data_IF_551938241895
#
_entry.id   IF_551938241895
#
_cell.length_a   1.000
_cell.length_b   1.000
_cell.length_c   1.000
_cell.angle_alpha   90.00
_cell.angle_beta   90.00
_cell.angle_gamma   90.00
#
_symmetry.space_group_name_H-M   'P 1'
#
loop_
_entity.id
_entity.type
_entity.pdbx_description
1 polymer ?
#
# COMPACT_ATOMS: atom_id res chain seq x y z
N UNK A 1 -37.99 -16.53 -21.06
CA UNK A 1 -36.66 -15.69 -21.10
C UNK A 1 -35.61 -16.27 -21.99
N UNK A 2 -35.25 -15.85 -22.79
CA UNK A 2 -33.69 -16.92 -23.69
C UNK A 2 -33.03 -17.81 -22.82
N UNK A 3 -32.13 -18.72 -22.38
CA UNK A 3 -31.79 -19.49 -22.14
C UNK A 3 -29.79 -18.71 -22.02
N UNK A 4 -29.78 -17.72 -22.96
CA UNK A 4 -28.36 -16.80 -22.52
C UNK A 4 -28.95 -15.40 -21.35
N UNK A 5 -30.44 -15.16 -21.36
CA UNK A 5 -30.54 -14.34 -20.04
C UNK A 5 -30.32 -14.95 -18.60
N UNK A 6 -30.72 -16.33 -18.73
CA UNK A 6 -30.26 -17.33 -16.90
C UNK A 6 -29.49 -16.92 -17.30
N UNK A 7 -28.30 -17.74 -18.12
CA UNK A 7 -26.77 -17.84 -17.50
C UNK A 7 -26.57 -16.81 -17.26
N UNK A 8 -26.87 -15.13 -17.68
CA UNK A 8 -25.89 -13.90 -17.35
C UNK A 8 -26.67 -13.47 -16.04
N UNK A 9 -27.93 -13.87 -15.67
CA UNK A 9 -28.38 -13.68 -14.05
C UNK A 9 -27.70 -14.86 -13.08
N UNK A 10 -27.31 -15.84 -13.43
CA UNK A 10 -26.93 -16.90 -12.48
C UNK A 10 -25.27 -16.45 -12.19
N UNK A 11 -24.38 -16.27 -13.68
CA UNK A 11 -22.76 -15.51 -13.93
C UNK A 11 -23.40 -13.87 -12.82
N UNK A 12 -24.33 -13.46 -12.87
CA UNK A 12 -24.62 -11.79 -11.78
C UNK A 12 -24.28 -11.98 -10.67
N UNK A 13 -25.53 -13.29 -10.08
CA UNK A 13 -25.32 -14.05 -8.92
C UNK A 13 -24.10 -14.05 -7.94
N UNK A 14 -23.74 -15.09 -8.70
CA UNK A 14 -22.19 -15.98 -8.28
C UNK A 14 -21.49 -14.33 -8.17
N UNK A 15 -21.05 -13.67 -9.16
CA UNK A 15 -19.98 -13.04 -8.94
C UNK A 15 -20.55 -11.57 -7.57
N UNK A 16 -22.14 -10.94 -7.31
CA UNK A 16 -22.13 -10.56 -6.51
C UNK A 16 -22.48 -11.17 -5.10
N UNK A 17 -21.81 -12.41 -4.67
CA UNK A 17 -21.92 -13.22 -3.91
C UNK A 17 -20.75 -13.19 -3.49
N UNK A 18 -19.71 -13.89 -4.95
CA UNK A 18 -17.89 -13.60 -4.40
C UNK A 18 -18.06 -12.03 -3.21
N UNK A 19 -18.29 -11.17 -4.42
CA UNK A 19 -17.83 -9.97 -3.91
C UNK A 19 -18.54 -9.72 -2.42
N UNK A 20 -19.66 -9.84 -1.98
CA UNK A 20 -19.90 -9.83 -0.71
C UNK A 20 -19.00 -10.81 0.55
N UNK A 21 -19.09 -11.76 0.10
CA UNK A 21 -17.96 -12.16 1.04
C UNK A 21 -16.77 -11.77 1.16
N UNK A 22 -15.61 -11.02 -0.38
CA UNK A 22 -15.11 -10.47 -0.28
C UNK A 22 -14.71 -9.74 0.50
N UNK A 23 -15.95 -8.66 0.51
CA UNK A 23 -16.01 -7.21 1.24
C UNK A 23 -15.76 -7.55 2.61
N UNK A 24 -16.17 -8.89 3.23
CA UNK A 24 -16.17 -8.70 4.60
C UNK A 24 -14.88 -9.15 5.14
N UNK A 25 -14.01 -10.11 3.85
CA UNK A 25 -12.63 -10.69 4.16
C UNK A 25 -11.52 -9.70 4.66
N UNK A 26 -11.76 -8.17 3.46
CA UNK A 26 -10.72 -7.60 3.46
C UNK A 26 -11.13 -6.01 3.77
N UNK A 27 -12.24 -5.36 3.71
CA UNK A 27 -12.80 -3.98 4.52
C UNK A 27 -13.08 -4.30 5.91
N UNK A 28 -13.42 -5.23 6.34
CA UNK A 28 -13.67 -4.99 7.90
C UNK A 28 -12.53 -3.82 8.58
N UNK A 29 -13.02 -2.74 8.90
CA UNK A 29 -12.12 -1.84 9.08
C UNK A 29 -12.11 -2.38 10.97
N UNK A 30 -11.04 -2.70 11.46
CA UNK A 30 -10.42 -2.79 12.97
C UNK A 30 -10.33 -1.36 13.82
N UNK A 31 -10.79 -1.41 14.75
CA UNK A 31 -11.01 -0.45 15.97
C UNK A 31 -9.74 0.68 15.97
N UNK A 32 -8.80 0.41 15.26
CA UNK A 32 -7.32 1.23 15.11
C UNK A 32 -7.39 1.87 13.80
N UNK A 33 -8.65 2.10 12.74
CA UNK A 33 -8.16 2.70 11.65
C UNK A 33 -7.78 1.85 10.48
N UNK A 34 -7.35 0.67 10.39
CA UNK A 34 -6.59 -0.06 9.64
C UNK A 34 -7.66 -1.52 8.91
N UNK A 35 -7.04 -1.23 7.75
CA UNK A 35 -8.07 -2.17 7.38
C UNK A 35 -7.73 -3.99 7.65
N UNK A 36 -8.73 -4.56 7.34
CA UNK A 36 -8.29 -6.30 8.09
C UNK A 36 -7.15 -6.18 9.53
N UNK A 37 -7.19 -7.47 10.42
CA UNK A 37 -6.78 -7.82 11.21
C UNK A 37 -4.84 -7.92 10.67
N UNK A 38 -4.23 -7.11 11.35
CA UNK A 38 -2.54 -6.74 10.96
C UNK A 38 -2.16 -7.98 11.46
N UNK A 39 -2.37 -9.21 12.05
CA UNK A 39 -1.54 -10.29 11.60
C UNK A 39 -1.16 -11.37 10.68
N UNK A 40 -1.85 -11.37 9.67
CA UNK A 40 -1.59 -12.45 8.38
C UNK A 40 -0.83 -11.33 7.69
N UNK A 41 -0.54 -9.98 7.95
CA UNK A 41 0.30 -9.62 7.06
C UNK A 41 1.58 -8.58 7.28
N UNK A 42 2.98 -9.54 8.14
CA UNK A 42 4.05 -8.87 8.66
C UNK A 42 5.15 -9.19 8.08
N UNK A 43 6.25 -8.53 8.12
CA UNK A 43 7.98 -8.93 8.23
C UNK A 43 8.52 -8.19 8.91
N UNK A 44 9.95 -8.72 9.46
CA UNK A 44 10.30 -7.73 10.12
C UNK A 44 11.95 -7.79 9.52
N UNK A 45 12.95 -7.21 10.16
CA UNK A 45 14.51 -7.06 10.28
C UNK A 45 15.04 -6.48 10.95
N UNK A 46 17.06 -6.98 11.15
CA UNK A 46 17.35 -6.56 12.05
C UNK A 46 17.56 -7.67 13.23
N UNK A 47 17.31 -7.08 14.53
CA UNK A 47 17.31 -8.11 15.65
C UNK A 47 15.83 -8.92 15.80
N UNK A 48 15.85 -10.18 15.97
CA UNK A 48 14.75 -10.96 16.11
C UNK A 48 13.46 -10.49 16.97
N UNK A 49 12.03 -10.16 17.01
CA UNK A 49 11.21 -9.41 18.18
C UNK A 49 11.35 -10.37 19.49
N UNK A 50 11.57 -11.67 19.59
CA UNK A 50 11.40 -12.97 20.44
C UNK A 50 13.10 -12.57 21.44
N UNK A 51 13.48 -12.03 21.95
CA UNK A 51 14.63 -11.56 22.56
C UNK A 51 15.01 -11.01 23.07
N UNK A 52 13.41 -10.67 23.71
CA UNK A 52 12.84 -9.69 24.93
C UNK A 52 13.81 -10.05 26.28
N UNK A 53 13.22 -11.39 26.86
CA UNK A 53 14.19 -12.01 27.77
C UNK A 53 15.53 -11.71 27.73
N UNK A 54 15.97 -11.53 26.76
CA UNK A 54 17.99 -11.39 26.93
C UNK A 54 17.84 -9.40 27.11
N UNK A 55 16.61 -8.52 26.61
CA UNK A 55 16.86 -7.47 26.18
C UNK A 55 17.00 -6.35 27.17
N UNK A 56 16.95 -7.19 28.56
CA UNK A 56 16.28 -6.22 29.73
C UNK A 56 18.27 -4.92 29.91
N UNK A 57 17.96 -4.00 30.53
CA UNK A 57 19.24 -2.97 30.65
C UNK A 57 19.74 -2.57 29.21
N UNK A 58 19.37 -3.11 27.53
CA UNK A 58 20.54 -2.75 26.98
C UNK A 58 19.49 -1.83 26.16
N UNK A 59 20.52 -0.79 24.99
CA UNK A 59 19.65 -0.11 24.43
C UNK A 59 18.95 -0.47 23.12
N UNK A 60 17.93 -0.33 22.79
CA UNK A 60 17.13 -0.88 21.94
C UNK A 60 16.77 0.36 21.21
N UNK A 61 16.49 -0.03 19.85
CA UNK A 61 15.37 0.81 18.62
C UNK A 61 14.52 0.12 18.11
N UNK A 62 12.88 0.27 18.43
CA UNK A 62 11.89 -0.80 17.56
C UNK A 62 11.06 0.08 16.41
N UNK A 63 11.67 -0.13 15.46
CA UNK A 63 10.61 0.86 14.36
C UNK A 63 9.32 0.10 14.05
N UNK A 64 8.50 0.73 13.83
CA UNK A 64 6.94 0.00 13.41
C UNK A 64 6.67 1.01 11.88
N UNK A 65 6.53 0.19 10.99
CA UNK A 65 5.72 0.56 9.85
C UNK A 65 4.69 0.22 9.55
N UNK A 66 3.75 0.69 9.14
CA UNK A 66 2.19 0.37 9.41
C UNK A 66 1.71 0.95 7.78
N UNK A 67 -0.01 0.76 7.47
CA UNK A 67 -0.59 1.49 6.42
C UNK A 67 -1.71 1.91 6.55
N UNK A 68 -1.93 3.45 6.12
CA UNK A 68 -3.50 3.92 6.48
C UNK A 68 -4.11 2.84 5.55
N UNK A 69 -5.50 3.26 5.84
CA UNK A 69 -6.35 3.12 4.92
C UNK A 69 -6.59 4.05 3.47
N UNK A 70 -5.69 4.84 2.97
CA UNK A 70 -5.87 5.85 2.15
C UNK A 70 -4.58 5.25 1.86
N UNK A 71 -3.55 4.13 1.97
CA UNK A 71 -2.85 3.32 1.58
C UNK A 71 -1.47 4.73 1.75
N UNK A 72 -1.21 5.05 2.62
CA UNK A 72 0.03 6.03 3.28
C UNK A 72 0.51 5.63 4.31
N UNK A 73 1.62 5.21 4.10
CA UNK A 73 2.65 4.40 4.99
C UNK A 73 3.33 5.24 5.98
N UNK A 74 3.20 5.02 6.75
CA UNK A 74 3.25 5.77 8.73
C UNK A 74 4.20 5.23 9.21
N UNK A 75 5.39 5.49 9.63
CA UNK A 75 6.57 5.44 10.80
C UNK A 75 6.68 5.65 12.07
N UNK A 76 6.31 4.61 13.25
CA UNK A 76 6.58 4.69 14.67
C UNK A 76 7.23 3.95 14.76
N UNK A 77 7.28 4.16 16.54
CA UNK A 77 8.28 3.26 17.05
C UNK A 77 8.59 3.25 18.77
N UNK A 78 9.71 2.88 18.88
CA UNK A 78 10.07 3.22 20.51
C UNK A 78 11.63 3.17 20.59
N UNK A 79 12.12 4.00 21.18
CA UNK A 79 13.79 3.86 21.75
C UNK A 79 13.84 3.56 23.28
N UNK A 80 13.95 2.22 23.76
CA UNK A 80 14.67 2.41 25.15
C UNK A 80 16.65 2.69 25.38
N UNK A 81 16.84 2.76 26.07
CA UNK A 81 18.08 3.62 26.30
C UNK A 81 18.71 2.76 27.94
N UNK A 82 19.35 2.26 27.97
CA UNK A 82 20.23 1.76 29.45
C UNK A 82 21.00 3.00 30.27
N UNK A 83 20.45 2.69 31.80
CA UNK A 83 21.03 3.95 32.23
C UNK A 83 22.65 4.26 32.07
N UNK A 84 23.21 2.95 31.66
CA UNK A 84 24.81 3.61 31.30
C UNK A 84 24.56 4.53 30.35
N UNK A 85 24.26 4.49 28.93
CA UNK A 85 24.19 5.25 27.84
C UNK A 85 23.38 6.19 27.75
N UNK A 86 22.38 6.64 29.02
CA UNK A 86 21.60 7.41 29.52
C UNK A 86 22.95 8.26 29.90
N UNK A 87 23.62 8.10 31.24
CA UNK A 87 24.35 8.72 31.75
C UNK A 87 25.72 9.18 30.88
N UNK A 88 26.20 8.56 30.47
CA UNK A 88 27.48 8.98 29.49
C UNK A 88 27.57 9.66 28.23
N UNK A 89 26.08 9.53 27.72
CA UNK A 89 25.53 10.68 27.32
C UNK A 89 25.38 11.83 27.15
N UNK A 90 24.40 12.12 28.67
CA UNK A 90 24.05 13.02 29.32
C UNK A 90 22.63 13.58 28.48
N UNK A 91 21.67 12.67 28.17
CA UNK A 91 20.47 12.75 27.41
C UNK A 91 19.30 13.03 28.06
N UNK A 92 19.83 13.45 29.50
CA UNK A 92 18.65 14.48 29.98
C UNK A 92 18.92 15.85 29.36
N UNK A 93 19.97 16.60 29.10
CA UNK A 93 20.19 17.76 28.63
C UNK A 93 20.44 17.87 26.52
N UNK A 94 20.82 16.52 26.71
CA UNK A 94 21.16 16.39 24.83
C UNK A 94 19.91 15.36 24.42
N UNK A 95 19.56 16.16 23.14
CA UNK A 95 18.33 15.17 22.54
C UNK A 95 18.37 14.18 21.49
N UNK A 96 18.00 13.06 21.92
CA UNK A 96 17.73 11.99 21.13
C UNK A 96 17.67 12.06 19.80
N UNK A 97 18.13 12.12 18.40
CA UNK A 97 17.42 11.94 17.01
C UNK A 97 17.66 10.58 16.51
N UNK A 98 16.98 10.44 15.67
CA UNK A 98 16.99 9.40 14.41
C UNK A 98 16.83 10.14 12.95
N UNK A 99 18.08 9.31 12.32
CA UNK A 99 17.95 9.71 10.87
C UNK A 99 17.78 8.15 10.51
N UNK A 100 17.09 7.88 9.27
CA UNK A 100 16.70 6.84 8.41
C UNK A 100 17.89 7.27 7.05
N UNK A 101 19.01 6.54 6.83
CA UNK A 101 19.94 6.90 5.64
C UNK A 101 19.19 5.91 4.84
N UNK A 102 18.86 6.59 3.67
CA UNK A 102 18.35 5.58 2.31
C UNK A 102 19.40 4.42 2.16
N UNK A 103 18.90 3.66 1.85
CA UNK A 103 19.20 2.30 1.16
C UNK A 103 19.37 2.81 -0.60
N UNK A 104 20.17 2.05 -1.42
CA UNK A 104 20.05 2.42 -2.75
C UNK A 104 19.30 1.68 -3.60
N UNK A 105 18.24 1.86 -3.77
CA UNK A 105 17.39 1.47 -4.91
C UNK A 105 17.21 1.02 -6.32
N UNK A 106 18.31 2.08 -6.45
CA UNK A 106 18.72 1.94 -8.63
C UNK A 106 20.06 1.59 -8.89
N UNK A 107 20.91 0.86 -9.36
CA UNK A 107 22.28 1.08 -9.57
C UNK A 107 22.37 2.52 -10.26
N UNK A 108 21.76 2.91 -11.11
CA UNK A 108 21.74 4.23 -11.42
C UNK A 108 21.69 5.38 -11.17
N UNK A 109 20.96 5.57 -9.91
CA UNK A 109 20.74 6.43 -8.88
C UNK A 109 21.04 6.16 -7.47
N UNK A 110 21.45 7.44 -6.96
CA UNK A 110 22.07 7.61 -5.64
C UNK A 110 21.06 8.15 -4.64
N UNK A 111 20.94 7.61 -3.42
CA UNK A 111 19.37 8.55 -2.94
C UNK A 111 20.36 9.41 -2.01
N UNK A 112 19.63 10.79 -1.63
CA UNK A 112 20.31 11.81 -1.16
C UNK A 112 19.62 12.28 -0.20
N UNK A 113 18.06 11.80 0.27
CA UNK A 113 17.47 12.31 1.44
C UNK A 113 16.99 11.70 2.19
N UNK A 114 18.21 11.92 3.60
CA UNK A 114 18.06 11.56 4.69
C UNK A 114 16.93 12.11 5.23
N UNK A 115 15.85 10.96 5.84
CA UNK A 115 14.52 11.49 6.73
C UNK A 115 14.89 10.93 7.91
N UNK A 116 14.74 12.41 8.71
CA UNK A 116 14.83 12.43 9.84
C UNK A 116 13.65 12.30 10.98
N UNK A 117 13.78 11.41 12.01
CA UNK A 117 12.30 10.91 12.65
C UNK A 117 12.70 11.74 14.04
N UNK A 118 11.25 12.48 14.74
CA UNK A 118 11.58 13.33 16.12
C UNK A 118 11.44 12.17 16.82
N UNK A 119 12.08 12.09 17.93
CA UNK A 119 11.81 11.15 19.29
C UNK A 119 11.69 12.08 20.19
N UNK A 120 10.10 11.49 20.89
CA UNK A 120 9.55 12.12 22.08
C UNK A 120 10.43 12.63 22.95
N UNK A 121 10.50 12.94 23.95
CA UNK A 121 11.66 13.30 25.41
C UNK A 121 11.67 12.50 25.80
N UNK A 122 12.70 11.64 26.34
CA UNK A 122 12.53 10.94 27.25
C UNK A 122 12.43 10.68 29.06
N UNK A 123 11.61 9.67 29.00
CA UNK A 123 10.66 9.64 30.33
C UNK A 123 11.98 8.38 31.17
N UNK A 124 12.46 8.60 31.89
CA UNK A 124 12.93 7.88 32.62
C UNK A 124 12.36 6.90 34.20
N UNK A 125 12.45 5.79 33.64
CA UNK A 125 11.20 4.37 34.62
C UNK A 125 12.14 4.47 35.80
N UNK A 126 12.22 5.02 36.97
CA UNK A 126 13.02 4.52 37.78
C UNK A 126 12.37 3.36 38.88
N UNK A 127 11.27 3.16 38.34
CA UNK A 127 10.79 1.71 39.02
C UNK A 127 11.16 0.55 38.34
N UNK A 128 11.40 0.93 37.00
CA UNK A 128 12.11 -0.96 36.56
C UNK A 128 12.97 -1.16 37.02
N UNK A 129 12.97 -2.39 36.80
CA UNK A 129 14.21 -3.17 36.94
C UNK A 129 15.43 -3.54 36.46
N UNK A 130 15.48 -2.68 35.42
CA UNK A 130 16.69 -2.06 34.45
C UNK A 130 16.69 -0.82 34.79
N UNK A 131 16.52 -0.05 34.78
CA UNK A 131 16.50 1.55 35.25
C UNK A 131 16.52 2.03 34.02
N UNK A 132 16.18 1.66 32.98
CA UNK A 132 15.95 2.57 31.46
C UNK A 132 15.33 3.63 31.27
N UNK A 133 15.90 4.47 30.59
CA UNK A 133 14.67 5.64 29.71
C UNK A 133 13.71 5.11 28.38
N UNK A 134 13.08 5.37 28.37
CA UNK A 134 12.00 5.57 27.31
C UNK A 134 11.57 6.26 26.37
N UNK A 135 11.84 6.32 24.93
CA UNK A 135 10.94 7.16 24.81
C UNK A 135 9.97 6.32 23.03
N UNK A 136 8.93 7.41 22.64
CA UNK A 136 8.31 7.10 21.42
C UNK A 136 8.91 8.14 20.01
N UNK A 137 9.32 7.16 19.35
CA UNK A 137 8.83 8.30 17.83
C UNK A 137 7.66 8.70 17.32
N UNK A 138 7.83 10.18 16.88
CA UNK A 138 6.76 11.19 16.05
C UNK A 138 5.93 10.17 15.49
N UNK A 139 5.03 9.89 15.46
CA UNK A 139 4.29 9.14 14.66
C UNK A 139 4.41 9.76 13.07
N UNK A 140 4.81 9.56 11.82
CA UNK A 140 4.63 10.39 10.67
C UNK A 140 4.77 9.97 9.31
N UNK A 141 4.26 10.18 8.10
CA UNK A 141 4.28 9.54 7.13
C UNK A 141 5.69 9.94 6.49
N UNK A 142 5.96 8.19 5.73
CA UNK A 142 7.14 7.75 5.33
C UNK A 142 7.12 8.01 3.44
N UNK A 143 8.23 8.56 2.56
CA UNK A 143 7.84 8.30 1.39
C UNK A 143 8.61 7.00 0.83
N UNK A 144 7.65 6.27 0.13
CA UNK A 144 8.29 4.75 -0.48
C UNK A 144 8.51 4.90 -2.13
N UNK A 145 9.29 4.17 -2.31
CA UNK A 145 9.73 4.14 -3.60
C UNK A 145 8.91 3.11 -4.54
N UNK A 146 8.03 3.85 -5.99
CA UNK A 146 7.27 2.78 -5.93
C UNK A 146 6.72 2.60 -7.32
N UNK A 147 5.81 2.24 -7.80
CA UNK A 147 4.90 2.42 -9.41
C UNK A 147 3.27 2.49 -9.08
N UNK A 148 3.47 3.30 -8.51
CA UNK A 148 1.90 3.28 -7.73
C UNK A 148 0.35 3.24 -9.37
N UNK A 149 1.22 4.29 -10.08
CA UNK A 149 0.43 4.03 -11.55
C UNK A 149 -0.02 2.39 -12.03
N UNK A 150 0.68 1.41 -11.63
CA UNK A 150 1.04 -0.10 -11.93
C UNK A 150 -0.29 -0.72 -11.20
N UNK A 151 -1.90 0.03 -11.05
CA UNK A 151 -2.31 -0.67 -9.60
C UNK A 151 -3.09 -1.84 -10.73
N UNK A 152 -3.65 -3.23 -10.49
CA UNK A 152 -3.74 -3.14 -9.08
C UNK A 152 -1.94 -3.95 -8.93
N UNK A 153 -1.25 -4.21 -9.98
CA UNK A 153 -0.07 -4.59 -9.56
C UNK A 153 1.06 -3.70 -8.76
N UNK A 154 1.16 -2.55 -8.36
CA UNK A 154 1.54 -1.65 -7.86
C UNK A 154 2.74 -2.47 -6.83
N UNK A 155 4.09 -1.99 -7.04
CA UNK A 155 4.93 -2.81 -5.56
C UNK A 155 5.47 -1.07 -5.43
N UNK A 156 5.95 -1.17 -3.96
CA UNK A 156 6.49 0.00 -3.23
C UNK A 156 7.85 -0.76 -2.67
N UNK A 157 8.53 0.16 -2.14
CA UNK A 157 10.10 -0.07 -2.05
C UNK A 157 10.16 0.45 -0.75
N UNK A 158 10.78 0.21 0.24
CA UNK A 158 11.53 1.30 1.41
C UNK A 158 12.63 0.36 2.15
N UNK A 159 13.83 1.05 1.93
CA UNK A 159 14.98 1.04 2.48
C UNK A 159 16.19 1.57 2.92
N UNK A 160 16.85 1.66 4.29
CA UNK A 160 16.74 2.16 5.07
C UNK A 160 18.18 1.88 5.86
N UNK A 161 18.86 2.64 6.44
CA UNK A 161 19.66 2.25 7.77
C UNK A 161 19.81 3.32 8.88
N UNK A 162 19.06 2.95 9.96
CA UNK A 162 18.21 3.79 11.20
C UNK A 162 19.81 4.03 12.03
N UNK A 163 20.03 5.48 12.12
CA UNK A 163 21.33 5.74 13.08
C UNK A 163 20.81 6.93 14.15
N UNK A 164 20.45 6.13 15.03
CA UNK A 164 20.55 7.28 16.07
C UNK A 164 21.50 8.30 16.38
N UNK A 165 21.28 9.15 16.82
CA UNK A 165 22.90 10.26 17.15
C UNK A 165 22.28 11.37 18.11
N UNK A 166 23.25 12.06 18.95
CA UNK A 166 22.92 12.94 19.45
C UNK A 166 23.66 14.68 19.08
N UNK A 167 23.38 15.66 19.67
CA UNK A 167 24.11 17.00 19.10
C UNK A 167 24.71 17.31 20.66
N UNK A 168 25.93 16.96 20.29
CA UNK A 168 26.82 17.98 22.08
C UNK A 168 27.52 18.46 21.48
N UNK A 169 26.64 20.23 21.83
CA UNK A 169 27.45 21.54 21.38
C UNK A 169 27.59 21.77 19.22
N UNK A 170 28.18 21.42 18.87
CA UNK A 170 28.18 21.64 17.25
C UNK A 170 28.97 19.90 17.01
N UNK A 171 28.76 18.72 17.69
CA UNK A 171 29.42 17.52 17.04
C UNK A 171 28.50 16.62 17.34
N UNK A 172 28.08 16.06 15.75
CA UNK A 172 27.51 15.00 15.54
C UNK A 172 28.05 13.60 16.56
N UNK A 173 27.26 13.28 17.44
CA UNK A 173 27.79 11.67 17.99
C UNK A 173 26.97 10.45 17.46
N UNK A 174 27.09 9.68 16.82
CA UNK A 174 26.40 8.39 16.65
C UNK A 174 26.56 7.13 17.43
N UNK A 175 25.36 7.17 17.94
CA UNK A 175 24.84 6.04 18.75
C UNK A 175 25.00 4.70 18.21
N UNK A 176 25.96 3.99 19.11
CA UNK A 176 25.79 2.15 18.35
C UNK A 176 24.61 1.64 19.07
N UNK A 177 23.73 1.49 18.48
CA UNK A 177 22.29 0.55 19.00
C UNK A 177 22.96 -0.95 18.40
N UNK A 178 22.79 -2.15 19.27
CA UNK A 178 23.35 -3.23 19.05
C UNK A 178 21.94 -4.24 18.74
N UNK A 179 20.98 -3.56 18.96
CA UNK A 179 19.92 -4.28 19.10
C UNK A 179 19.23 -3.14 18.40
N UNK A 180 18.61 -3.33 16.88
CA UNK A 180 17.62 -2.54 16.31
C UNK A 180 16.23 -3.65 15.44
N UNK A 181 15.34 -3.25 15.33
CA UNK A 181 14.23 -4.09 15.52
C UNK A 181 13.00 -3.46 14.07
N UNK A 182 13.25 -3.57 13.18
CA UNK A 182 12.17 -3.06 12.18
C UNK A 182 10.93 -3.97 12.37
N UNK A 183 9.62 -3.75 12.41
CA UNK A 183 8.30 -4.60 12.06
C UNK A 183 7.66 -4.04 11.17
N UNK A 184 7.71 -4.32 9.96
CA UNK A 184 6.71 -4.00 9.04
C UNK A 184 4.89 -4.88 9.27
N UNK A 185 4.13 -3.91 9.45
CA UNK A 185 2.69 -4.53 9.60
C UNK A 185 1.78 -3.94 8.82
N UNK A 186 1.31 -4.97 7.97
CA UNK A 186 0.67 -4.20 6.92
C UNK A 186 -1.13 -4.57 6.69
N UNK A 187 -1.84 -4.04 6.36
CA UNK A 187 -3.45 -4.20 6.23
C UNK A 187 -3.29 -5.53 5.32
N UNK A 188 -4.33 -6.19 5.22
CA UNK A 188 -4.96 -6.99 4.09
C UNK A 188 -4.65 -6.99 2.98
N UNK A 189 -4.56 -5.90 2.19
CA UNK A 189 -4.80 -5.33 1.17
C UNK A 189 -3.09 -5.39 0.42
N UNK A 190 -1.68 -5.66 1.32
CA UNK A 190 -0.29 -5.64 0.99
C UNK A 190 0.25 -6.87 1.88
N UNK A 191 1.38 -7.14 1.08
CA UNK A 191 2.04 -8.19 1.57
C UNK A 191 3.31 -7.30 1.75
N UNK A 192 4.48 -7.05 3.41
CA UNK A 192 5.19 -6.84 2.95
C UNK A 192 6.20 -8.37 3.11
N UNK A 193 7.26 -7.57 2.07
CA UNK A 193 8.28 -8.99 1.95
C UNK A 193 9.67 -8.20 2.10
N UNK A 194 10.45 -8.92 3.42
CA UNK A 194 11.70 -8.52 3.49
C UNK A 194 13.05 -9.00 2.51
N UNK A 195 13.92 -8.19 2.20
CA UNK A 195 14.92 -8.22 1.20
C UNK A 195 16.24 -8.48 1.93
N UNK A 196 17.16 -9.33 1.20
CA UNK A 196 18.23 -10.08 2.39
C UNK A 196 19.15 -9.24 1.85
N UNK A 197 19.50 -8.95 0.52
CA UNK A 197 20.24 -8.38 -0.20
C UNK A 197 20.07 -7.58 -1.18
N UNK A 198 21.47 -6.67 -1.54
CA UNK A 198 20.97 -5.44 -2.35
C UNK A 198 20.62 -5.51 -3.73
N UNK A 199 21.02 -6.95 -4.44
CA UNK A 199 20.53 -7.56 -5.42
C UNK A 199 18.94 -7.80 -5.56
N UNK A 200 18.55 -8.37 -4.58
CA UNK A 200 17.18 -8.84 -4.28
C UNK A 200 16.09 -7.56 -4.44
N UNK A 201 16.80 -6.41 -3.36
CA UNK A 201 16.19 -4.81 -3.20
C UNK A 201 16.08 -4.16 -4.55
N UNK A 202 16.94 -4.21 -5.21
CA UNK A 202 16.96 -3.17 -6.37
C UNK A 202 16.35 -4.01 -7.49
N UNK A 203 16.15 -5.04 -7.64
CA UNK A 203 15.71 -5.78 -8.66
C UNK A 203 15.80 -5.29 -10.03
N UNK A 204 16.99 -4.84 -10.55
CA UNK A 204 17.17 -4.29 -11.58
C UNK A 204 18.57 -5.55 -12.27
N UNK A 205 17.90 -5.90 -13.72
CA UNK A 205 18.95 -6.90 -14.33
C UNK A 205 19.34 -6.44 -15.30
N UNK A 206 20.51 -5.72 -15.26
CA UNK A 206 21.54 -5.07 -15.58
C UNK A 206 23.32 -5.29 -15.37
N UNK A 207 23.86 -5.30 -16.55
CA UNK A 207 25.52 -5.49 -15.82
C UNK A 207 26.35 -4.67 -15.30
N UNK A 208 25.59 -4.18 -14.19
CA UNK A 208 26.07 -3.37 -13.10
C UNK A 208 26.13 -4.05 -11.58
N UNK A 209 25.12 -5.00 -11.78
CA UNK A 209 25.05 -5.81 -11.12
C UNK A 209 26.21 -6.79 -10.38
N UNK A 210 27.10 -6.37 -9.10
CA UNK A 210 28.14 -7.55 -8.57
C UNK A 210 28.00 -8.44 -7.95
N UNK A 211 29.27 -9.37 -7.49
CA UNK A 211 28.88 -10.39 -6.48
C UNK A 211 28.87 -9.53 -5.11
N UNK A 212 29.25 -8.53 -4.57
CA UNK A 212 29.25 -7.98 -3.52
C UNK A 212 27.51 -7.54 -3.15
N UNK A 213 26.77 -7.01 -4.61
CA UNK A 213 25.40 -6.91 -4.26
C UNK A 213 24.36 -8.23 -3.47
N UNK A 214 25.22 -9.32 -3.70
CA UNK A 214 24.37 -10.58 -3.12
C UNK A 214 24.66 -10.60 -1.70
N UNK A 215 25.51 -10.42 -0.79
CA UNK A 215 25.77 -10.22 0.47
C UNK A 215 24.38 -9.71 1.15
N UNK A 216 24.51 -10.27 2.14
CA UNK A 216 22.85 -10.07 3.18
C UNK A 216 23.50 -8.55 3.47
N UNK A 217 22.34 -7.88 3.91
CA UNK A 217 22.35 -6.79 4.73
C UNK A 217 23.13 -6.97 6.48
N UNK A 218 23.36 -5.88 6.86
CA UNK A 218 24.15 -5.27 7.94
C UNK A 218 22.94 -6.03 8.97
N UNK A 219 22.72 -6.04 10.14
CA UNK A 219 22.06 -6.03 11.34
C UNK A 219 20.90 -5.00 11.46
N UNK A 220 21.47 -3.82 10.92
CA UNK A 220 21.18 -2.45 11.24
C UNK A 220 20.78 -1.58 9.95
N UNK A 221 20.46 -2.90 8.74
CA UNK A 221 20.50 -2.58 7.39
C UNK A 221 18.92 -3.17 6.99
N UNK A 222 17.74 -2.23 6.84
CA UNK A 222 16.34 -3.11 6.42
C UNK A 222 15.68 -2.52 4.96
N UNK A 223 15.44 -3.65 4.13
CA UNK A 223 15.18 -3.46 3.03
C UNK A 223 13.68 -4.36 3.05
N UNK A 224 12.49 -3.44 2.28
CA UNK A 224 11.51 -4.44 1.93
C UNK A 224 10.36 -3.71 0.86
N UNK A 225 9.78 -4.91 0.25
CA UNK A 225 9.47 -4.65 -0.95
C UNK A 225 7.56 -5.14 -0.17
N UNK A 226 7.16 -4.10 -1.11
CA UNK A 226 5.76 -4.08 -0.74
C UNK A 226 4.86 -4.30 -1.55
N UNK A 227 3.90 -5.32 -2.40
CA UNK A 227 3.25 -5.20 -3.08
C UNK A 227 1.68 -5.71 -2.74
N UNK A 228 0.58 -5.79 -3.43
CA UNK A 228 -0.75 -5.88 -3.18
C UNK A 228 -1.12 -7.49 -3.16
N UNK A 229 -1.55 -8.12 -1.66
CA UNK A 229 -1.90 -9.74 -1.79
C UNK A 229 -2.98 -10.07 -3.39
N UNK A 230 -2.03 -11.52 -3.31
CA UNK A 230 -3.12 -11.94 -4.57
C UNK A 230 -4.42 -12.10 -4.25
N UNK A 231 -4.96 -12.32 -2.84
CA UNK A 231 -6.48 -11.89 -2.88
C UNK A 231 -7.23 -11.07 -3.02
N UNK A 232 -6.62 -9.42 -3.26
CA UNK A 232 -6.81 -8.38 -3.54
C UNK A 232 -7.26 -8.08 -4.87
N UNK A 233 -6.10 -8.32 -5.58
CA UNK A 233 -5.99 -8.71 -7.25
C UNK A 233 -7.56 -9.04 -7.68
N UNK A 234 -7.41 -10.95 -6.92
CA UNK A 234 -8.76 -11.66 -7.64
C UNK A 234 -10.42 -10.58 -7.55
N UNK A 235 -10.41 -9.83 -6.23
CA UNK A 235 -11.10 -9.08 -5.87
C UNK A 235 -11.16 -7.35 -6.78
N UNK A 236 -10.39 -7.02 -7.39
CA UNK A 236 -9.99 -6.20 -8.25
C UNK A 236 -10.47 -6.80 -10.01
N UNK A 237 -10.19 -8.05 -10.06
CA UNK A 237 -10.81 -8.89 -10.96
C UNK A 237 -12.41 -8.75 -11.10
N UNK A 238 -12.96 -9.37 -9.94
CA UNK A 238 -14.30 -9.79 -9.86
C UNK A 238 -15.09 -8.52 -10.66
N UNK A 239 -14.44 -7.09 -9.46
CA UNK A 239 -14.85 -5.81 -9.80
C UNK A 239 -15.24 -5.75 -11.16
N UNK A 240 -13.85 -5.84 -12.15
CA UNK A 240 -13.58 -5.57 -13.86
C UNK A 240 -14.79 -6.07 -14.43
N UNK A 241 -15.12 -7.46 -14.23
CA UNK A 241 -16.01 -8.96 -14.44
C UNK A 241 -17.53 -8.33 -14.38
N UNK A 242 -17.61 -7.53 -13.23
CA UNK A 242 -19.05 -6.74 -13.20
C UNK A 242 -19.40 -5.38 -13.86
N UNK A 243 -17.80 -4.72 -14.46
CA UNK A 243 -18.21 -3.75 -15.12
C UNK A 243 -18.66 -4.40 -16.76
N UNK A 244 -18.09 -5.75 -16.90
CA UNK A 244 -18.73 -6.15 -17.86
C UNK A 244 -19.55 -6.77 -18.72
N UNK A 245 -20.56 -6.80 -17.41
CA UNK A 245 -22.50 -7.17 -17.35
C UNK A 245 -22.98 -6.23 -18.15
N UNK A 246 -22.60 -4.75 -17.63
CA UNK A 246 -23.18 -3.57 -18.73
C UNK A 246 -23.29 -4.09 -19.81
N UNK A 247 -21.78 -4.06 -20.47
CA UNK A 247 -21.41 -3.94 -21.60
C UNK A 247 -21.75 -5.63 -22.45
N UNK A 248 -22.19 -6.62 -21.59
CA UNK A 248 -22.83 -7.74 -22.10
C UNK A 248 -24.46 -7.33 -22.75
N UNK A 249 -25.04 -6.55 -21.47
CA UNK A 249 -26.46 -5.99 -21.69
C UNK A 249 -27.00 -5.37 -22.92
N UNK A 250 -25.94 -4.50 -23.19
CA UNK A 250 -26.12 -3.20 -24.50
C UNK A 250 -26.54 -3.77 -25.75
N UNK A 251 -25.83 -5.15 -25.80
CA UNK A 251 -25.77 -6.26 -27.09
C UNK A 251 -27.22 -6.72 -27.00
N UNK A 252 -27.62 -7.19 -25.93
CA UNK A 252 -29.26 -7.79 -25.84
C UNK A 252 -30.57 -6.73 -25.36
N UNK A 253 -30.25 -5.67 -25.09
CA UNK A 253 -31.62 -4.45 -25.12
C UNK A 253 -31.20 -3.86 -26.23
N UNK A 254 -32.99 -3.02 -26.32
CA UNK A 254 -32.90 -2.45 -27.82
C UNK A 254 -33.13 -0.84 -27.08
N UNK A 255 -33.15 -0.70 -25.82
CA UNK A 255 -32.84 0.70 -24.71
C UNK A 255 -31.84 0.91 -24.34
N UNK A 256 -30.51 1.19 -24.93
CA UNK A 256 -29.35 0.86 -24.24
C UNK A 256 -28.76 2.44 -23.16
N UNK A 257 -29.70 2.80 -22.81
CA UNK A 257 -29.35 4.57 -21.95
C UNK A 257 -29.44 4.12 -20.62
N UNK A 258 -30.27 2.89 -20.08
CA UNK A 258 -29.92 3.02 -18.78
C UNK A 258 -28.54 2.31 -18.65
N UNK A 259 -28.07 0.65 -19.36
CA UNK A 259 -26.96 0.62 -19.58
C UNK A 259 -25.75 1.13 -19.37
N UNK A 260 -25.72 2.37 -20.36
CA UNK A 260 -24.62 3.20 -20.53
C UNK A 260 -24.47 4.22 -18.79
N UNK A 261 -25.80 4.67 -18.37
CA UNK A 261 -25.70 4.95 -17.01
C UNK A 261 -25.72 4.13 -15.99
N UNK A 262 -25.76 2.70 -16.14
CA UNK A 262 -24.90 1.84 -15.17
C UNK A 262 -23.77 1.75 -15.25
N UNK A 263 -22.89 1.98 -16.53
CA UNK A 263 -21.59 1.65 -16.78
C UNK A 263 -21.09 2.99 -16.16
N UNK A 264 -21.52 3.92 -15.99
CA UNK A 264 -21.10 4.95 -15.81
C UNK A 264 -21.18 5.07 -14.42
N UNK A 265 -21.90 4.96 -13.89
CA UNK A 265 -22.21 4.99 -12.23
C UNK A 265 -21.24 3.73 -11.53
N UNK A 266 -21.36 2.20 -12.35
CA UNK A 266 -20.57 1.28 -11.31
C UNK A 266 -18.74 1.72 -11.69
N UNK A 267 -18.75 2.15 -12.75
CA UNK A 267 -17.16 2.36 -12.85
C UNK A 267 -16.57 3.83 -11.72
N UNK A 268 -17.59 4.63 -11.53
CA UNK A 268 -17.18 5.61 -10.22
C UNK A 268 -16.87 5.16 -9.41
N UNK A 269 -18.27 4.35 -9.02
CA UNK A 269 -18.18 3.48 -7.72
C UNK A 269 -17.18 2.70 -7.33
N UNK A 270 -16.73 1.83 -8.48
CA UNK A 270 -15.74 0.44 -8.27
C UNK A 270 -14.47 1.34 -8.17
N UNK A 271 -14.03 2.72 -8.77
CA UNK A 271 -12.58 3.50 -8.79
C UNK A 271 -12.50 4.64 -7.35
N UNK A 272 -14.02 4.83 -6.94
CA UNK A 272 -13.44 5.46 -5.85
C UNK A 272 -13.23 4.23 -4.67
N UNK A 273 -13.79 3.30 -4.78
CA UNK A 273 -13.59 2.07 -3.49
C UNK A 273 -12.35 1.50 -3.84
N UNK A 274 -12.14 1.64 -5.27
CA UNK A 274 -10.30 0.68 -5.34
C UNK A 274 -9.23 1.74 -5.05
N UNK A 275 -8.92 2.72 -5.49
CA UNK A 275 -8.74 3.83 -5.82
C UNK A 275 -8.81 4.88 -4.74
N UNK A 276 -9.71 5.41 -4.21
CA UNK A 276 -10.35 6.59 -3.53
C UNK A 276 -10.55 7.81 -4.67
N UNK A 277 -10.59 8.74 -3.73
CA UNK A 277 -11.25 10.25 -5.26
C UNK A 277 -9.84 10.44 -5.48
N UNK A 278 -10.64 11.28 -6.68
CA UNK A 278 -9.02 12.04 -7.44
C UNK A 278 -8.65 12.82 -6.74
N UNK A 279 -7.49 12.77 -6.45
CA UNK A 279 -6.03 13.26 -5.53
C UNK A 279 -5.45 13.40 -6.22
N UNK A 280 -5.14 14.65 -7.23
CA UNK A 280 -3.92 15.00 -7.78
C UNK A 280 -3.68 14.50 -9.38
N UNK A 281 -5.14 14.41 -10.09
CA UNK A 281 -4.90 13.93 -11.43
C UNK A 281 -4.15 12.70 -12.16
N UNK A 282 -3.25 11.67 -10.78
CA UNK A 282 -3.06 10.72 -11.09
C UNK A 282 -3.56 9.65 -11.74
N UNK A 283 -3.30 9.10 -12.92
CA UNK A 283 -4.33 8.47 -14.08
C UNK A 283 -3.67 7.17 -13.45
N UNK A 284 -4.39 6.06 -13.06
CA UNK A 284 -3.66 4.58 -12.62
C UNK A 284 -4.04 3.69 -14.09
N UNK A 285 -3.02 2.64 -14.09
CA UNK A 285 -3.49 1.81 -15.84
C UNK A 285 -4.82 1.52 -15.70
N UNK A 286 -5.17 1.02 -14.77
CA UNK A 286 -6.94 0.36 -14.53
C UNK A 286 -7.80 1.54 -14.65
N UNK A 287 -7.47 3.05 -14.86
CA UNK A 287 -8.45 4.37 -15.23
C UNK A 287 -8.40 3.78 -17.07
N UNK A 288 -7.47 3.47 -17.46
CA UNK A 288 -7.16 3.53 -18.97
C UNK A 288 -8.54 1.80 -19.27
N UNK A 289 -8.23 0.98 -18.83
CA UNK A 289 -9.49 0.17 -18.61
C UNK A 289 -10.76 0.63 -18.90
N UNK A 290 -10.77 1.63 -17.31
CA UNK A 290 -12.02 1.92 -17.56
C UNK A 290 -12.55 2.84 -18.38
N UNK A 291 -11.95 3.71 -19.01
CA UNK A 291 -12.28 5.14 -19.80
C UNK A 291 -12.42 4.17 -21.48
N UNK A 292 -12.04 2.94 -21.63
CA UNK A 292 -12.09 1.81 -23.05
C UNK A 292 -13.32 1.57 -23.14
N UNK A 293 -13.98 1.12 -21.22
CA UNK A 293 -15.14 0.06 -20.97
C UNK A 293 -16.10 1.36 -21.72
N UNK A 294 -16.32 2.78 -20.47
CA UNK A 294 -16.99 3.58 -20.98
C UNK A 294 -17.29 3.43 -22.56
N UNK A 295 -16.24 4.16 -23.51
CA UNK A 295 -16.02 4.73 -24.59
C UNK A 295 -16.57 3.07 -25.55
N UNK A 296 -15.99 2.09 -25.05
CA UNK A 296 -17.34 0.59 -26.05
C UNK A 296 -18.41 1.28 -25.44
N UNK A 297 -19.12 1.04 -24.27
CA UNK A 297 -20.84 0.61 -24.09
C UNK A 297 -21.12 2.15 -24.65
N UNK A 298 -20.59 3.75 -24.57
CA UNK A 298 -21.24 4.92 -25.08
C UNK A 298 -20.90 4.70 -26.84
N UNK A 299 -20.23 4.28 -27.28
CA UNK A 299 -20.06 4.35 -29.17
C UNK A 299 -22.06 3.07 -29.10
N UNK A 300 -21.21 1.87 -28.70
CA UNK A 300 -22.57 0.70 -29.30
C UNK A 300 -24.24 1.37 -28.96
N UNK A 301 -23.88 1.85 -27.74
CA UNK A 301 -25.53 2.61 -27.08
C UNK A 301 -25.83 3.86 -28.51
N UNK A 302 -24.86 4.44 -28.80
CA UNK A 302 -24.61 5.42 -29.68
C UNK A 302 -25.47 5.40 -30.76
N UNK A 303 -25.15 4.04 -31.82
CA UNK A 303 -25.30 3.39 -32.86
C UNK A 303 -26.59 2.74 -32.48
N UNK A 304 -26.99 2.08 -31.65
CA UNK A 304 -28.39 1.74 -31.69
C UNK A 304 -29.29 2.93 -31.13
N UNK A 305 -29.12 3.79 -30.47
CA UNK A 305 -30.01 4.68 -30.21
C UNK A 305 -30.21 5.68 -31.48
N UNK A 306 -29.14 5.50 -33.28
CA UNK A 306 -29.21 6.27 -34.18
C UNK A 306 -29.99 5.48 -34.97
N UNK A 307 -29.68 3.84 -34.57
CA UNK A 307 -30.37 2.95 -35.75
C UNK A 307 -32.03 2.93 -35.53
N UNK A 308 -32.44 3.13 -34.21
CA UNK A 308 -33.79 3.26 -33.20
C UNK A 308 -34.37 4.62 -33.99
N UNK A 309 -34.16 5.62 -34.01
CA UNK A 309 -34.53 6.79 -34.29
C UNK A 309 -34.49 6.97 -36.30
N UNK A 310 -33.39 6.59 -36.76
CA UNK A 310 -33.92 6.31 -38.37
C UNK A 310 -34.97 5.41 -38.60
N UNK A 311 -34.92 4.12 -37.74
CA UNK A 311 -36.30 3.41 -38.14
C UNK A 311 -37.73 4.49 -38.12
N UNK A 312 -37.70 4.74 -36.77
CA UNK A 312 -38.34 5.97 -36.43
C UNK A 312 -38.99 6.91 -37.75
N UNK A 313 -38.05 7.65 -37.85
CA UNK A 313 -38.31 8.72 -39.11
C UNK A 313 -38.47 8.11 -40.25
N UNK A 314 -38.06 6.68 -41.14
CA UNK A 314 -38.45 5.99 -42.19
C UNK A 314 -40.04 5.51 -41.80
N UNK A 315 -40.41 5.01 -40.35
CA UNK A 315 -41.47 4.80 -40.33
C UNK A 315 -43.01 5.77 -40.35
N UNK A 316 -41.88 6.91 -39.72
CA UNK A 316 -42.89 7.99 -39.92
C UNK A 316 -43.37 8.89 -41.53
N UNK A 317 -42.20 8.58 -42.37
CA UNK A 317 -42.34 8.87 -43.62
C UNK A 317 -43.04 8.44 -44.34
N UNK A 318 -43.45 6.50 -44.28
CA UNK A 318 -43.65 5.70 -44.87
C UNK A 318 -45.56 5.78 -44.70
N UNK A 319 -46.19 6.46 -43.08
CA UNK A 319 -47.45 6.59 -43.03
C UNK A 319 -47.68 5.14 -42.22
N UNK A 320 -46.62 3.96 -41.75
CA UNK A 320 -46.75 2.73 -41.64
C UNK A 320 -46.58 3.42 -39.93
N UNK A 321 -47.81 2.64 -38.96
CA UNK A 321 -47.16 2.54 -37.47
C UNK A 321 -47.01 1.20 -37.12
N UNK A 322 -45.59 1.23 -36.45
CA UNK A 322 -45.10 -0.13 -36.08
C UNK A 322 -45.37 -1.21 -36.06
#
# INVERSE_FOLDING_TARGET
MSAGKKILGLIALVLMTALWGSYFYLFQENRNGQLGEASDSSAWCGTPPTSDVAALGKDWLTLRITNTVRGEFMLSGAVIVSERTFDRYDLGRNELRLRLEPLQWSYGVTPIFLEQVRIKPLSRNLSSLDKSAYAELEARPIGVQGRAQAFPFDSYRYGYKPVVYILKGNERIDLKFKRITTRMEMSNTFTPIQKYNRAEYINEKNSLVREEDYKPYAANECAFSVERKDSFKVIVLLLLLVICLPLMHVFYRDEPGIDFLATLVSIGAIRVLLVGPLTDFQLYNIDFLFGAAILLVGTVSLIKAMRANSRRELAAKSGSSW
#
